data_IF_590688158050
#
_entry.id   IF_590688158050
#
_cell.length_a   1.000
_cell.length_b   1.000
_cell.length_c   1.000
_cell.angle_alpha   90.00
_cell.angle_beta   90.00
_cell.angle_gamma   90.00
#
_symmetry.space_group_name_H-M   'P 1'
#
loop_
_entity.id
_entity.type
_entity.pdbx_description
1 polymer ?
#
# COMPACT_ATOMS: atom_id res chain seq x y z
N UNK A 1 -53.09 41.57 61.11
CA UNK A 1 -52.14 40.92 61.45
C UNK A 1 -51.84 39.99 59.78
N UNK A 2 -50.97 41.04 59.27
CA UNK A 2 -50.72 39.97 58.04
C UNK A 2 -49.70 39.41 57.75
N UNK A 3 -49.47 37.89 57.75
CA UNK A 3 -48.37 37.36 57.73
C UNK A 3 -47.63 37.06 56.44
N UNK A 4 -46.62 37.48 56.11
CA UNK A 4 -46.19 37.63 54.66
C UNK A 4 -45.28 36.15 54.61
N UNK A 5 -45.82 35.21 54.10
CA UNK A 5 -45.31 34.27 53.69
C UNK A 5 -43.82 34.18 52.19
N UNK A 6 -42.70 34.67 52.77
CA UNK A 6 -41.68 34.80 51.71
C UNK A 6 -41.69 33.23 50.95
N UNK A 7 -42.09 33.02 49.65
CA UNK A 7 -42.04 31.81 48.69
C UNK A 7 -40.17 31.92 48.19
N UNK A 8 -39.91 31.52 48.74
CA UNK A 8 -37.64 31.39 48.47
C UNK A 8 -37.54 30.57 47.38
N UNK A 9 -37.88 30.53 45.98
CA UNK A 9 -37.57 30.11 45.31
C UNK A 9 -36.48 29.80 44.77
N UNK A 10 -35.45 28.35 45.22
CA UNK A 10 -34.11 28.00 44.80
C UNK A 10 -33.99 28.34 43.35
N UNK A 11 -32.78 28.44 43.04
CA UNK A 11 -32.86 28.67 41.43
C UNK A 11 -32.09 27.64 41.39
N UNK A 12 -32.85 27.07 40.26
CA UNK A 12 -32.84 25.74 39.17
C UNK A 12 -31.53 25.85 38.89
N UNK A 13 -30.81 24.64 39.11
CA UNK A 13 -29.58 24.64 38.44
C UNK A 13 -29.65 23.48 37.10
N UNK A 14 -29.39 24.76 36.15
CA UNK A 14 -29.60 24.13 34.80
C UNK A 14 -28.36 23.42 34.66
N UNK A 15 -28.88 21.89 34.20
CA UNK A 15 -28.18 20.64 34.15
C UNK A 15 -28.17 21.18 32.72
N UNK A 16 -26.72 21.73 32.35
CA UNK A 16 -26.13 21.45 31.00
C UNK A 16 -25.68 20.00 30.35
N UNK A 17 -25.97 19.40 30.04
CA UNK A 17 -26.17 18.10 28.90
C UNK A 17 -24.79 17.92 28.50
N UNK A 18 -23.47 17.30 28.96
CA UNK A 18 -22.10 16.77 28.37
C UNK A 18 -22.36 16.21 26.95
N UNK A 19 -23.70 16.14 26.79
CA UNK A 19 -23.99 15.24 25.22
C UNK A 19 -23.50 16.26 24.41
N UNK A 20 -23.74 17.26 23.61
CA UNK A 20 -23.19 17.90 22.46
C UNK A 20 -21.75 17.38 22.28
N UNK A 21 -20.66 17.82 23.16
CA UNK A 21 -19.34 17.65 22.48
C UNK A 21 -18.85 16.29 22.57
N UNK A 22 -19.52 15.39 23.31
CA UNK A 22 -19.07 14.17 23.39
C UNK A 22 -19.46 13.13 21.82
N UNK A 23 -20.90 13.79 21.36
CA UNK A 23 -21.24 13.59 19.99
C UNK A 23 -20.66 13.92 18.94
N UNK A 24 -19.56 15.08 18.90
CA UNK A 24 -18.61 15.52 18.51
C UNK A 24 -17.56 15.05 18.44
N UNK A 25 -16.71 14.32 19.28
CA UNK A 25 -15.92 13.64 19.63
C UNK A 25 -15.80 12.05 19.45
N UNK A 26 -17.11 11.79 19.58
CA UNK A 26 -17.29 10.45 18.53
C UNK A 26 -17.43 10.61 17.31
N UNK A 27 -18.27 11.81 16.51
CA UNK A 27 -17.86 11.80 15.18
C UNK A 27 -16.47 11.52 14.67
N UNK A 28 -15.94 12.91 15.05
CA UNK A 28 -14.55 12.85 15.10
C UNK A 28 -13.52 11.58 14.71
N UNK A 29 -13.54 11.39 15.91
CA UNK A 29 -13.12 9.43 16.25
C UNK A 29 -13.84 8.73 14.77
N UNK A 30 -14.94 8.38 14.27
CA UNK A 30 -15.14 7.24 13.61
C UNK A 30 -14.90 8.04 12.19
N UNK A 31 -14.68 9.39 12.08
CA UNK A 31 -13.83 9.88 11.06
C UNK A 31 -12.49 9.90 10.67
N UNK A 32 -11.95 9.99 11.97
CA UNK A 32 -10.19 9.61 11.80
C UNK A 32 -10.35 7.88 11.56
N UNK A 33 -11.17 7.00 12.23
CA UNK A 33 -10.97 6.24 12.19
C UNK A 33 -11.03 5.26 10.47
N UNK A 34 -12.36 6.19 10.05
CA UNK A 34 -12.76 5.17 9.07
C UNK A 34 -11.53 5.80 7.46
N UNK A 35 -10.87 7.38 8.00
CA UNK A 35 -9.60 7.69 7.11
C UNK A 35 -8.57 6.62 7.46
N UNK A 36 -8.22 6.18 8.40
CA UNK A 36 -7.41 5.39 8.31
C UNK A 36 -7.41 4.11 7.96
N UNK A 37 -8.38 3.59 8.06
CA UNK A 37 -8.93 2.47 7.53
C UNK A 37 -8.84 2.27 5.91
N UNK A 38 -9.21 3.46 5.56
CA UNK A 38 -9.54 3.59 4.02
C UNK A 38 -7.79 3.69 3.00
N UNK A 39 -6.96 4.73 4.11
CA UNK A 39 -5.64 4.56 4.18
C UNK A 39 -5.03 2.98 4.07
N UNK A 40 -5.17 2.11 4.77
CA UNK A 40 -4.29 1.10 5.26
C UNK A 40 -5.37 -0.41 4.02
N UNK A 41 -6.20 0.25 3.41
CA UNK A 41 -6.63 -0.70 2.56
C UNK A 41 -5.90 -0.63 1.32
N UNK A 42 -5.33 0.10 0.56
CA UNK A 42 -4.75 0.88 -0.39
C UNK A 42 -3.26 -0.22 -0.38
N UNK A 43 -2.78 0.00 0.32
CA UNK A 43 -1.37 -0.90 0.78
C UNK A 43 -1.26 -2.45 -0.32
N UNK A 44 -2.69 -3.57 0.59
CA UNK A 44 -2.43 -5.10 -0.13
C UNK A 44 -2.74 -4.88 -1.59
N UNK A 45 -3.77 -4.47 -2.12
CA UNK A 45 -3.95 -4.30 -3.14
C UNK A 45 -2.85 -3.72 -4.44
N UNK A 46 -1.83 -2.76 -3.96
CA UNK A 46 -0.94 -2.07 -4.85
C UNK A 46 0.43 -3.57 -4.64
N UNK A 47 0.30 -4.00 -3.06
CA UNK A 47 1.39 -5.91 -2.88
C UNK A 47 0.69 -6.27 -4.18
N UNK A 48 -0.08 -6.75 -4.28
CA UNK A 48 -0.84 -7.84 -4.86
C UNK A 48 -0.16 -7.38 -6.94
N UNK A 49 -0.87 -5.91 -7.30
CA UNK A 49 -0.59 -5.46 -8.46
C UNK A 49 0.84 -5.92 -8.20
N UNK A 50 1.76 -5.58 -7.74
CA UNK A 50 3.10 -5.81 -7.72
C UNK A 50 3.73 -7.22 -8.14
N UNK A 51 3.31 -8.38 -7.46
CA UNK A 51 3.36 -9.52 -7.66
C UNK A 51 2.89 -10.33 -8.69
N UNK A 52 1.83 -9.77 -9.45
CA UNK A 52 1.18 -10.20 -10.93
C UNK A 52 1.67 -9.73 -11.76
N UNK A 53 2.40 -8.67 -11.90
CA UNK A 53 3.62 -7.95 -12.65
C UNK A 53 4.51 -8.60 -12.56
N UNK A 54 5.78 -9.14 -11.50
CA UNK A 54 6.27 -9.83 -11.37
C UNK A 54 6.52 -11.27 -12.18
N UNK A 55 5.40 -11.61 -11.67
CA UNK A 55 5.15 -13.02 -12.20
C UNK A 55 5.05 -13.00 -13.68
N UNK A 56 4.31 -11.88 -14.26
CA UNK A 56 4.02 -11.35 -15.59
C UNK A 56 5.49 -11.43 -16.05
N UNK A 57 6.39 -10.61 -15.78
CA UNK A 57 7.94 -10.59 -16.03
C UNK A 57 8.99 -11.71 -15.75
N UNK A 58 8.70 -12.18 -15.22
CA UNK A 58 9.35 -13.41 -14.69
C UNK A 58 9.07 -14.53 -15.66
N UNK A 59 8.05 -15.03 -16.15
CA UNK A 59 7.65 -15.79 -16.84
C UNK A 59 8.37 -15.23 -18.63
N UNK A 60 7.54 -13.94 -18.71
CA UNK A 60 8.44 -13.74 -19.98
C UNK A 60 9.83 -13.46 -19.92
N UNK A 61 11.20 -13.15 -19.06
CA UNK A 61 12.15 -13.59 -18.61
C UNK A 61 12.51 -15.18 -18.83
N UNK A 62 11.58 -16.25 -18.67
CA UNK A 62 12.01 -17.25 -18.61
C UNK A 62 11.92 -17.88 -20.08
N UNK A 63 11.05 -17.28 -20.43
CA UNK A 63 11.24 -17.55 -22.67
C UNK A 63 11.89 -16.92 -23.07
N UNK A 64 12.61 -15.84 -22.57
CA UNK A 64 13.81 -15.10 -23.57
C UNK A 64 15.07 -15.89 -22.77
N UNK A 65 15.31 -16.60 -21.82
CA UNK A 65 16.35 -17.85 -21.22
C UNK A 65 16.10 -18.70 -22.25
N UNK A 66 14.87 -19.21 -22.11
CA UNK A 66 15.28 -20.24 -23.37
C UNK A 66 15.73 -20.25 -24.37
N UNK A 67 15.12 -18.75 -25.29
CA UNK A 67 15.55 -18.85 -26.89
C UNK A 67 16.93 -18.12 -26.75
N UNK A 68 17.51 -17.59 -25.44
CA UNK A 68 19.03 -17.29 -25.04
C UNK A 68 20.14 -17.90 -24.71
N UNK A 69 20.15 -19.82 -25.03
CA UNK A 69 20.96 -20.39 -24.44
C UNK A 69 21.09 -21.03 -23.22
N UNK A 70 20.34 -20.13 -22.22
CA UNK A 70 19.65 -20.10 -21.07
C UNK A 70 20.82 -19.04 -19.82
N UNK A 71 20.75 -18.10 -20.80
CA UNK A 71 21.41 -16.43 -20.25
C UNK A 71 20.59 -15.63 -20.19
N UNK A 72 20.81 -14.71 -19.24
CA UNK A 72 20.28 -13.80 -19.10
C UNK A 72 21.18 -12.32 -18.73
N UNK A 73 20.91 -11.26 -19.05
CA UNK A 73 21.84 -10.40 -18.85
C UNK A 73 21.95 -9.59 -17.48
N UNK A 74 23.02 -9.52 -17.03
CA UNK A 74 23.28 -9.08 -15.10
C UNK A 74 22.63 -8.02 -15.35
N UNK A 75 22.42 -7.15 -15.91
CA UNK A 75 21.53 -5.72 -15.88
C UNK A 75 20.87 -5.58 -17.52
N UNK A 76 19.73 -4.95 -17.69
CA UNK A 76 18.98 -4.07 -18.92
C UNK A 76 17.84 -3.69 -18.46
N UNK A 77 17.47 -2.69 -19.50
CA UNK A 77 16.40 -2.68 -19.56
C UNK A 77 15.34 -3.72 -20.46
N UNK A 78 14.23 -3.94 -19.47
CA UNK A 78 13.20 -5.09 -19.59
C UNK A 78 12.53 -4.93 -21.26
N UNK A 79 12.12 -3.46 -20.99
CA UNK A 79 11.20 -3.10 -22.46
C UNK A 79 12.17 -3.49 -23.62
N UNK A 80 13.67 -3.55 -23.67
CA UNK A 80 14.28 -3.19 -24.78
C UNK A 80 14.55 -5.33 -24.84
N UNK A 81 14.66 -5.81 -23.70
CA UNK A 81 14.42 -7.39 -23.91
C UNK A 81 13.54 -8.13 -24.23
N UNK A 82 12.82 -7.42 -23.74
CA UNK A 82 11.13 -8.43 -23.37
C UNK A 82 10.19 -7.83 -24.58
N UNK A 83 9.89 -6.84 -25.04
CA UNK A 83 9.19 -6.54 -25.90
C UNK A 83 9.62 -6.69 -27.59
N UNK A 84 8.99 -6.71 -28.37
CA UNK A 84 7.51 -7.06 -28.55
C UNK A 84 7.49 -8.69 -27.99
N UNK A 85 8.87 -9.26 -28.57
CA UNK A 85 8.95 -10.58 -28.54
C UNK A 85 8.02 -11.31 -27.42
N UNK A 86 8.68 -11.44 -26.31
CA UNK A 86 7.80 -11.53 -25.04
C UNK A 86 6.92 -11.05 -24.65
N UNK A 87 6.87 -9.79 -24.32
CA UNK A 87 5.75 -9.02 -23.93
C UNK A 87 5.16 -8.16 -24.52
N UNK A 88 4.09 -7.66 -25.09
CA UNK A 88 3.26 -6.57 -25.62
C UNK A 88 4.08 -5.20 -25.08
N UNK A 89 4.07 -4.94 -23.71
CA UNK A 89 4.32 -3.84 -23.00
C UNK A 89 5.18 -4.46 -21.23
N UNK A 90 6.30 -3.86 -21.20
CA UNK A 90 6.44 -4.26 -19.97
C UNK A 90 5.57 -3.33 -18.50
N UNK A 91 4.88 -4.37 -17.64
CA UNK A 91 4.24 -2.92 -16.66
C UNK A 91 4.99 -2.20 -15.83
N UNK A 92 3.92 -1.25 -15.54
CA UNK A 92 4.98 -0.30 -14.87
C UNK A 92 4.01 -0.42 -13.18
N UNK A 93 5.01 -0.51 -12.72
CA UNK A 93 4.78 -0.11 -11.09
C UNK A 93 3.47 0.56 -10.96
N UNK A 94 2.83 0.79 -9.71
CA UNK A 94 1.83 1.52 -9.06
C UNK A 94 1.81 2.91 -9.03
N UNK A 95 3.21 3.37 -9.28
CA UNK A 95 3.70 4.63 -9.15
C UNK A 95 3.88 5.44 -10.77
N UNK A 96 3.76 4.26 -11.71
CA UNK A 96 3.80 4.68 -12.99
C UNK A 96 5.47 4.71 -13.73
N UNK A 97 5.98 3.74 -12.63
CA UNK A 97 7.42 4.01 -12.73
C UNK A 97 8.00 2.12 -13.72
N UNK A 98 9.11 2.52 -14.50
CA UNK A 98 9.62 0.97 -14.96
C UNK A 98 10.35 -0.09 -13.18
N UNK A 99 10.00 -1.56 -13.19
CA UNK A 99 10.58 -1.72 -12.59
C UNK A 99 12.29 -1.81 -12.50
N UNK A 100 13.10 -1.84 -11.26
CA UNK A 100 14.28 -2.35 -11.20
C UNK A 100 14.92 -3.88 -11.60
N UNK A 101 15.42 -4.66 -12.47
CA UNK A 101 16.07 -5.30 -13.01
C UNK A 101 17.58 -5.91 -12.99
N UNK A 102 17.69 -6.99 -12.20
CA UNK A 102 19.31 -7.36 -12.21
C UNK A 102 19.12 -9.06 -11.98
N UNK A 103 20.02 -9.64 -12.65
CA UNK A 103 20.27 -11.06 -12.58
C UNK A 103 21.67 -11.57 -12.04
N UNK A 104 21.54 -12.74 -11.71
CA UNK A 104 23.38 -13.28 -10.70
C UNK A 104 22.70 -14.76 -10.98
N UNK A 105 24.24 -15.63 -10.64
CA UNK A 105 24.22 -16.93 -10.09
C UNK A 105 22.78 -17.32 -9.14
N UNK A 106 22.75 -16.47 -8.22
CA UNK A 106 21.77 -16.84 -7.41
C UNK A 106 19.78 -16.43 -8.12
N UNK A 107 19.58 -15.90 -9.13
CA UNK A 107 18.43 -15.75 -10.13
C UNK A 107 18.25 -14.44 -10.52
N UNK A 108 17.25 -14.16 -10.56
CA UNK A 108 16.38 -13.12 -11.18
C UNK A 108 16.11 -12.08 -9.87
N UNK A 109 16.81 -10.83 -9.88
CA UNK A 109 16.28 -9.60 -9.29
C UNK A 109 15.13 -8.57 -9.61
N UNK A 110 13.53 -8.62 -9.24
CA UNK A 110 13.26 -7.37 -9.47
C UNK A 110 12.59 -7.01 -8.60
N UNK A 111 12.59 -5.42 -8.54
CA UNK A 111 12.21 -4.72 -7.46
C UNK A 111 11.20 -3.34 -7.99
N UNK A 112 10.50 -2.44 -7.18
CA UNK A 112 9.90 -1.52 -6.70
C UNK A 112 9.77 -0.55 -5.65
N UNK A 113 10.73 0.34 -5.56
CA UNK A 113 11.29 1.31 -4.30
C UNK A 113 9.76 1.89 -4.17
N UNK A 114 8.67 1.47 -4.01
CA UNK A 114 7.72 2.26 -3.38
C UNK A 114 7.29 3.63 -4.01
N UNK A 115 6.38 3.92 -3.27
CA UNK A 115 6.20 5.65 -3.97
C UNK A 115 7.18 6.68 -3.58
N UNK A 116 8.09 6.49 -3.05
CA UNK A 116 9.39 7.79 -3.04
C UNK A 116 10.33 7.12 -3.67
N UNK A 117 10.51 6.15 -4.73
CA UNK A 117 11.35 5.55 -5.22
C UNK A 117 12.80 5.54 -4.68
N UNK A 118 12.57 5.25 -3.21
CA UNK A 118 14.10 5.56 -2.41
C UNK A 118 13.98 4.00 -1.42
N UNK A 119 14.99 3.75 -1.82
CA UNK A 119 15.11 1.74 -0.81
C UNK A 119 14.76 2.32 0.86
N UNK A 120 14.11 1.33 1.32
CA UNK A 120 13.56 1.41 2.15
C UNK A 120 11.94 2.24 2.03
N UNK A 121 11.93 2.07 4.02
CA UNK A 121 10.25 2.77 4.17
C UNK A 121 9.20 1.77 4.47
N UNK A 122 8.44 2.13 4.54
CA UNK A 122 6.79 1.58 5.28
C UNK A 122 5.61 2.28 4.39
N UNK A 123 4.52 0.61 4.70
CA UNK A 123 3.40 1.28 3.46
C UNK A 123 3.43 1.21 2.26
N UNK A 124 3.21 2.53 1.68
CA UNK A 124 3.16 3.00 0.10
C UNK A 124 4.74 3.46 -0.33
N UNK A 125 5.47 3.68 0.75
CA UNK A 125 6.77 3.78 0.54
C UNK A 125 7.71 2.19 0.41
N UNK A 126 7.50 1.42 1.04
CA UNK A 126 7.87 -0.35 1.43
C UNK A 126 8.56 -0.25 -0.44
N UNK A 127 9.59 -0.96 -0.52
CA UNK A 127 10.53 -1.81 -1.08
C UNK A 127 9.50 -2.86 -1.60
N UNK A 128 9.15 -3.50 -2.91
CA UNK A 128 8.32 -4.81 -2.90
C UNK A 128 9.93 -5.14 -3.89
N UNK A 129 10.03 -6.67 -3.51
CA UNK A 129 10.89 -8.01 -3.87
C UNK A 129 10.03 -9.34 -4.72
N UNK A 130 11.25 -9.60 -5.93
CA UNK A 130 10.18 -10.56 -6.22
C UNK A 130 10.31 -11.86 -5.03
N UNK A 131 11.70 -11.56 -4.40
CA UNK A 131 11.74 -12.60 -3.22
C UNK A 131 11.11 -13.12 -2.08
N UNK A 132 9.93 -11.55 -1.86
CA UNK A 132 9.15 -11.25 -0.73
C UNK A 132 7.78 -12.46 -1.13
N UNK A 133 7.66 -12.85 -1.77
CA UNK A 133 6.66 -14.16 -2.44
C UNK A 133 7.39 -15.55 -2.50
N UNK A 134 8.42 -15.81 -2.74
CA UNK A 134 9.06 -16.80 -2.80
C UNK A 134 8.93 -17.90 -1.63
N UNK A 135 9.18 -17.07 -0.33
CA UNK A 135 9.07 -17.82 1.07
C UNK A 135 8.04 -18.92 1.25
N UNK A 136 6.78 -18.75 0.36
CA UNK A 136 6.00 -19.50 0.68
C UNK A 136 5.99 -20.42 -0.30
N UNK A 137 6.42 -20.61 -1.14
CA UNK A 137 6.28 -21.99 -1.95
C UNK A 137 6.86 -22.85 -2.20
N UNK A 138 8.02 -22.72 -0.90
CA UNK A 138 9.26 -24.06 -0.77
C UNK A 138 9.02 -25.25 0.70
N UNK A 139 7.29 -24.95 0.92
CA UNK A 139 7.63 -25.52 2.44
C UNK A 139 6.15 -26.52 1.87
#
# INVERSE_FOLDING_TARGET
>A
MAANSASSAAPEKSRRSPLPWVAVVFAVALVVALVLTAFRRRDPEQAQRIHADFTLILDALERYRADHEGKLPEEGNLDEMLVPRYLHAVPLDPWGRPYHYASSDQGVFLSSFGRENQRGGTGDNQDHTNHDGHQQLLR
#
